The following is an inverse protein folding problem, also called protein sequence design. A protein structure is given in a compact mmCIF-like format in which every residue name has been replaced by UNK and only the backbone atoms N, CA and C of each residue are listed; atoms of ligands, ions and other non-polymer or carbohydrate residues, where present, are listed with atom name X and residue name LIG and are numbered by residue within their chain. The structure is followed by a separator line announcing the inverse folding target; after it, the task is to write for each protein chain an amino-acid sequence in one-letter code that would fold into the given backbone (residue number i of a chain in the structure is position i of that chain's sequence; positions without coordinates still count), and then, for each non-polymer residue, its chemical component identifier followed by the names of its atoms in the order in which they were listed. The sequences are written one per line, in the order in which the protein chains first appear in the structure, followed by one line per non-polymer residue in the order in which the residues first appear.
data_IF_078550387604
#
_entry.id   IF_078550387604
#
_cell.length_a   1.000
_cell.length_b   1.000
_cell.length_c   1.000
_cell.angle_alpha   90.00
_cell.angle_beta   90.00
_cell.angle_gamma   90.00
#
_symmetry.space_group_name_H-M   'P 1'
#
loop_
_entity.id
_entity.type
_entity.pdbx_description
1 polymer ?
#
# COMPACT_ATOMS: atom_id res chain seq x y z
N UNK A 1 68.34 26.72 -4.04
CA UNK A 1 68.17 27.93 -3.50
C UNK A 1 67.20 27.99 -3.04
N UNK A 2 67.55 28.06 -1.38
CA UNK A 2 66.49 28.52 -0.78
C UNK A 2 65.09 28.18 -0.47
N UNK A 3 64.59 27.13 0.24
CA UNK A 3 64.62 26.44 1.83
C UNK A 3 64.36 27.32 3.06
N UNK A 4 63.31 27.72 3.40
CA UNK A 4 63.07 28.18 4.82
C UNK A 4 61.30 28.43 5.25
N UNK A 5 60.90 27.69 6.33
CA UNK A 5 61.13 26.59 7.17
C UNK A 5 59.21 26.13 7.89
N UNK A 6 59.84 25.07 8.64
CA UNK A 6 58.15 24.94 9.37
C UNK A 6 57.66 25.57 10.43
N UNK A 7 56.67 25.51 11.04
CA UNK A 7 56.02 25.91 11.96
C UNK A 7 55.06 24.68 12.91
N UNK A 8 55.27 24.02 13.54
CA UNK A 8 54.80 22.17 14.19
C UNK A 8 53.93 23.52 15.07
N UNK A 9 52.78 22.91 15.29
CA UNK A 9 52.09 23.07 16.97
C UNK A 9 51.08 21.87 17.34
N UNK A 10 51.96 20.64 17.82
CA UNK A 10 51.33 19.39 17.97
C UNK A 10 50.86 20.15 19.60
N UNK A 11 49.54 19.73 19.64
CA UNK A 11 49.78 19.60 21.04
C UNK A 11 48.65 18.37 21.45
N UNK A 12 49.54 17.23 22.07
CA UNK A 12 48.99 16.10 22.61
C UNK A 12 48.69 16.52 24.17
N UNK A 13 47.42 16.38 24.77
CA UNK A 13 47.01 15.80 26.05
C UNK A 13 46.68 14.39 26.28
N UNK A 14 46.97 13.91 26.78
CA UNK A 14 46.52 12.57 27.20
C UNK A 14 45.46 12.81 27.72
N UNK A 15 44.48 11.52 28.23
CA UNK A 15 43.81 10.60 29.41
C UNK A 15 43.11 11.38 30.20
N UNK A 16 42.10 11.37 30.54
CA UNK A 16 41.34 10.75 31.25
C UNK A 16 40.26 10.04 31.74
N UNK A 17 39.54 8.93 31.21
CA UNK A 17 38.44 8.53 31.13
C UNK A 17 37.95 7.97 32.67
N UNK A 18 36.60 8.09 32.86
CA UNK A 18 36.13 7.77 34.36
C UNK A 18 35.33 6.40 33.89
N UNK A 19 35.72 5.67 34.85
CA UNK A 19 35.27 3.97 34.46
C UNK A 19 33.42 4.38 35.22
N UNK A 20 32.56 3.76 34.33
CA UNK A 20 31.47 2.49 34.43
C UNK A 20 31.06 2.95 35.99
N UNK A 21 29.47 3.21 35.84
CA UNK A 21 28.43 2.80 36.92
C UNK A 21 27.15 2.46 36.12
N UNK A 22 27.30 1.15 35.90
CA UNK A 22 25.75 0.44 35.83
C UNK A 22 24.93 0.61 37.11
N UNK A 23 24.01 1.36 36.72
CA UNK A 23 22.82 1.18 37.63
C UNK A 23 22.08 -0.36 37.40
N UNK A 24 22.32 -1.36 37.55
CA UNK A 24 21.53 -2.43 37.59
C UNK A 24 20.64 -1.75 38.74
N UNK A 25 19.36 -1.66 38.51
CA UNK A 25 17.88 -2.09 39.13
C UNK A 25 17.60 -3.49 38.69
N UNK A 26 17.96 -3.82 40.04
CA UNK A 26 16.93 -5.43 40.22
C UNK A 26 16.12 -4.92 40.84
N UNK A 27 14.73 -5.26 40.14
CA UNK A 27 13.49 -5.42 40.94
C UNK A 27 13.22 -6.81 41.27
N UNK A 28 13.24 -6.81 42.81
CA UNK A 28 12.93 -8.31 42.98
C UNK A 28 11.58 -8.44 42.59
N UNK A 29 11.59 -9.82 42.43
CA UNK A 29 10.16 -10.57 42.27
C UNK A 29 9.98 -10.52 43.75
N UNK A 30 8.43 -10.02 44.08
CA UNK A 30 7.37 -9.94 45.20
C UNK A 30 6.81 -11.23 44.67
N UNK A 31 6.59 -12.40 45.80
CA UNK A 31 5.44 -13.88 45.74
C UNK A 31 4.31 -13.66 45.18
N UNK A 32 3.83 -14.38 43.87
CA UNK A 32 2.55 -15.10 43.60
C UNK A 32 1.60 -15.66 45.24
N UNK A 33 0.96 -14.62 45.21
CA UNK A 33 0.02 -14.98 46.62
C UNK A 33 -1.71 -15.81 45.69
N UNK A 34 -1.63 -17.00 46.10
CA UNK A 34 -3.43 -17.71 45.37
C UNK A 34 -3.55 -17.39 46.67
N UNK A 35 -5.45 -17.38 46.36
CA UNK A 35 -6.07 -17.69 47.74
C UNK A 35 -6.99 -18.61 46.88
N UNK A 36 -7.37 -20.02 47.28
CA UNK A 36 -8.16 -20.92 46.97
C UNK A 36 -9.36 -20.78 47.11
N UNK A 37 -10.38 -21.68 46.10
CA UNK A 37 -11.71 -22.20 46.25
C UNK A 37 -12.17 -21.29 47.19
N UNK A 38 -13.91 -20.83 46.04
CA UNK A 38 -14.98 -20.96 46.68
C UNK A 38 -15.62 -20.13 48.13
N UNK A 39 -17.28 -19.81 47.18
CA UNK A 39 -18.19 -20.64 46.79
C UNK A 39 -18.74 -19.73 45.75
N UNK A 40 -19.93 -20.24 44.84
CA UNK A 40 -20.79 -20.20 44.04
C UNK A 40 -21.96 -19.36 44.44
N UNK A 41 -21.48 -18.04 44.42
CA UNK A 41 -23.28 -16.87 44.17
C UNK A 41 -23.75 -16.86 43.21
N UNK A 42 -24.43 -17.32 42.43
CA UNK A 42 -25.62 -16.93 41.71
C UNK A 42 -26.09 -15.78 42.02
N UNK A 43 -25.56 -14.49 41.33
CA UNK A 43 -25.72 -13.59 41.02
C UNK A 43 -26.51 -13.36 39.40
N UNK A 44 -27.84 -13.58 39.89
CA UNK A 44 -28.81 -12.92 38.89
C UNK A 44 -28.58 -11.35 38.68
N UNK A 45 -28.00 -11.24 37.66
CA UNK A 45 -28.33 -9.48 37.41
C UNK A 45 -29.91 -9.23 36.84
N UNK A 46 -30.23 -8.43 37.52
CA UNK A 46 -31.75 -7.94 37.12
C UNK A 46 -32.11 -8.02 35.47
N UNK A 47 -32.91 -8.86 35.10
CA UNK A 47 -33.06 -8.21 33.55
C UNK A 47 -33.39 -7.23 33.26
N UNK A 48 -32.39 -6.78 32.45
CA UNK A 48 -33.19 -5.51 32.06
C UNK A 48 -34.24 -5.93 30.66
N UNK A 49 -35.08 -5.52 31.09
CA UNK A 49 -36.44 -5.54 29.90
C UNK A 49 -36.23 -4.69 29.07
N UNK A 50 -34.95 -4.90 28.18
CA UNK A 50 -34.59 -4.47 26.87
C UNK A 50 -36.22 -4.57 26.18
N UNK A 51 -37.06 -3.44 25.99
CA UNK A 51 -37.79 -3.33 25.10
C UNK A 51 -37.16 -3.63 23.69
N UNK A 52 -36.30 -4.89 23.31
CA UNK A 52 -35.85 -5.34 21.67
C UNK A 52 -37.30 -5.89 21.59
N UNK A 53 -37.85 -5.19 20.31
CA UNK A 53 -38.87 -5.65 19.49
C UNK A 53 -37.81 -5.81 18.49
N UNK A 54 -37.97 -7.51 18.42
CA UNK A 54 -37.63 -8.04 17.36
C UNK A 54 -38.62 -7.51 16.06
N UNK A 55 -37.59 -6.71 15.50
CA UNK A 55 -38.20 -6.03 14.41
C UNK A 55 -37.60 -7.37 13.30
N UNK A 56 -39.23 -7.82 12.76
CA UNK A 56 -39.16 -8.75 11.55
C UNK A 56 -38.22 -7.53 10.09
N UNK A 57 -37.59 -8.50 9.65
CA UNK A 57 -37.33 -8.04 8.50
C UNK A 57 -38.38 -7.46 7.62
N UNK A 58 -38.38 -6.17 7.58
CA UNK A 58 -39.38 -5.53 6.78
C UNK A 58 -39.30 -6.23 5.25
N UNK A 59 -40.40 -6.64 4.46
CA UNK A 59 -40.58 -6.69 3.29
C UNK A 59 -39.99 -5.29 2.38
N UNK A 60 -38.83 -5.75 1.14
CA UNK A 60 -38.20 -4.30 0.75
C UNK A 60 -39.74 -4.03 -0.42
N UNK A 61 -40.43 -2.86 -0.06
CA UNK A 61 -41.38 -1.96 -0.90
C UNK A 61 -40.76 -0.46 -0.34
N UNK A 62 -41.62 0.23 -1.23
CA UNK A 62 -41.48 1.58 -0.99
C UNK A 62 -41.27 2.18 0.76
N UNK A 63 -40.33 2.78 1.15
CA UNK A 63 -40.16 2.93 2.77
C UNK A 63 -40.93 4.42 2.69
N UNK A 64 -41.45 4.86 2.08
CA UNK A 64 -42.01 6.68 2.53
C UNK A 64 -43.73 6.56 2.83
N UNK A 65 -44.01 5.66 2.89
CA UNK A 65 -45.21 5.26 3.42
C UNK A 65 -45.55 4.64 4.79
N UNK A 66 -44.70 3.94 5.32
CA UNK A 66 -45.22 3.59 7.01
C UNK A 66 -44.86 4.34 7.94
N UNK A 67 -45.09 4.17 9.25
CA UNK A 67 -44.99 4.44 10.25
C UNK A 67 -43.76 4.40 10.90
N UNK A 68 -43.17 3.25 10.43
CA UNK A 68 -41.78 2.85 11.48
C UNK A 68 -40.93 3.34 10.18
N UNK A 69 -40.66 3.67 9.14
CA UNK A 69 -40.16 3.96 7.78
C UNK A 69 -38.65 5.00 8.46
N UNK A 70 -37.53 4.42 8.72
CA UNK A 70 -36.56 5.49 9.49
C UNK A 70 -36.73 6.76 9.07
N UNK A 71 -36.42 7.89 9.36
CA UNK A 71 -36.24 9.39 9.73
C UNK A 71 -35.12 9.56 8.51
N UNK A 72 -33.90 9.12 8.70
CA UNK A 72 -32.62 9.46 8.08
C UNK A 72 -32.55 9.03 6.29
N UNK A 73 -31.82 9.86 6.16
CA UNK A 73 -31.43 9.66 4.60
C UNK A 73 -30.28 10.40 4.11
N UNK A 74 -29.65 9.49 3.16
CA UNK A 74 -28.17 9.96 3.29
C UNK A 74 -28.09 11.17 1.76
N UNK A 75 -29.03 11.26 1.05
CA UNK A 75 -29.02 12.12 -0.36
C UNK A 75 -28.60 13.26 0.29
N UNK A 76 -29.59 13.92 1.04
CA UNK A 76 -29.21 15.43 1.71
C UNK A 76 -27.78 16.06 2.68
N UNK A 77 -27.16 14.98 2.97
CA UNK A 77 -25.78 14.63 3.72
C UNK A 77 -24.76 15.00 2.64
N UNK A 78 -24.85 13.95 1.90
CA UNK A 78 -23.91 13.88 0.29
C UNK A 78 -24.01 15.14 -0.32
N UNK A 79 -24.84 15.70 -0.97
CA UNK A 79 -25.27 16.40 -2.14
C UNK A 79 -25.21 17.63 -0.98
N UNK A 80 -24.19 18.41 -1.58
CA UNK A 80 -24.22 19.98 -0.37
C UNK A 80 -25.30 20.98 -1.12
N UNK A 81 -25.56 21.69 -2.00
CA UNK A 81 -26.46 22.10 -2.54
C UNK A 81 -27.56 21.84 -1.93
N UNK A 82 -28.44 22.86 -1.68
CA UNK A 82 -30.12 22.73 -1.00
C UNK A 82 -31.18 23.22 -2.15
N UNK A 83 -32.13 22.87 -2.62
CA UNK A 83 -33.38 23.25 -3.24
C UNK A 83 -33.06 24.68 -3.49
N UNK A 84 -32.59 25.77 -2.48
CA UNK A 84 -33.04 27.38 -2.40
C UNK A 84 -31.41 27.39 -3.37
N UNK A 85 -30.22 26.68 -3.07
CA UNK A 85 -29.80 26.98 -3.82
C UNK A 85 -29.29 26.50 -5.43
N UNK A 86 -30.03 25.16 -5.56
CA UNK A 86 -30.23 24.94 -6.54
C UNK A 86 -30.95 25.84 -7.69
N UNK A 87 -32.23 26.40 -7.21
CA UNK A 87 -32.77 27.28 -7.99
C UNK A 87 -31.87 28.80 -8.46
N UNK A 88 -31.16 29.26 -7.41
CA UNK A 88 -30.36 30.15 -7.42
C UNK A 88 -29.19 29.95 -8.60
N UNK A 89 -28.74 28.97 -8.57
CA UNK A 89 -27.86 28.29 -9.34
C UNK A 89 -28.45 27.76 -10.91
N UNK A 90 -29.38 27.50 -11.08
CA UNK A 90 -30.26 27.39 -12.21
C UNK A 90 -30.32 28.94 -12.75
N UNK A 91 -30.79 29.94 -11.74
CA UNK A 91 -31.48 31.34 -12.75
C UNK A 91 -30.08 31.88 -12.92
N UNK A 92 -29.29 31.75 -12.67
CA UNK A 92 -27.83 32.53 -13.13
C UNK A 92 -27.24 32.21 -14.14
N UNK A 93 -27.41 30.32 -14.40
CA UNK A 93 -26.90 29.81 -15.57
C UNK A 93 -28.36 30.05 -16.76
N UNK A 94 -29.63 30.47 -16.02
CA UNK A 94 -30.92 30.59 -17.37
C UNK A 94 -31.94 29.41 -17.75
N UNK A 95 -31.20 28.85 -16.49
CA UNK A 95 -32.55 27.53 -16.59
C UNK A 95 -33.11 27.21 -15.68
N UNK A 96 -34.59 26.72 -15.88
CA UNK A 96 -35.83 26.93 -15.73
C UNK A 96 -36.15 25.76 -14.12
N UNK A 97 -34.93 24.26 -14.43
CA UNK A 97 -34.90 23.40 -13.81
C UNK A 97 -33.84 22.09 -14.53
N UNK A 98 -33.36 21.60 -13.41
CA UNK A 98 -32.48 20.73 -13.46
C UNK A 98 -32.63 19.65 -14.85
N UNK A 99 -33.68 19.21 -15.14
CA UNK A 99 -34.27 18.45 -16.08
C UNK A 99 -33.73 19.49 -17.78
N UNK A 100 -33.88 20.41 -17.59
CA UNK A 100 -33.91 21.71 -18.47
C UNK A 100 -32.46 21.70 -19.01
N UNK A 101 -31.61 22.30 -17.74
CA UNK A 101 -29.81 21.86 -17.93
C UNK A 101 -29.35 20.65 -18.29
N UNK A 102 -30.05 19.50 -17.48
CA UNK A 102 -29.13 18.17 -18.34
C UNK A 102 -30.14 18.34 -19.55
N UNK A 103 -30.86 18.34 -20.08
CA UNK A 103 -31.68 18.46 -21.32
C UNK A 103 -30.43 19.47 -22.29
N UNK A 104 -29.68 20.13 -21.96
CA UNK A 104 -28.88 20.70 -22.86
C UNK A 104 -27.32 20.22 -22.66
N UNK A 105 -26.85 19.50 -21.47
CA UNK A 105 -25.84 19.22 -20.93
C UNK A 105 -25.27 17.48 -21.86
N UNK A 106 -26.73 17.29 -22.15
CA UNK A 106 -26.24 15.82 -22.18
C UNK A 106 -26.65 15.40 -23.41
N UNK A 107 -26.10 14.84 -24.64
CA UNK A 107 -26.90 14.56 -25.66
C UNK A 107 -27.96 12.95 -25.43
N UNK A 108 -29.14 13.44 -26.32
CA UNK A 108 -30.35 13.03 -25.96
C UNK A 108 -29.86 11.40 -26.07
N UNK A 109 -29.25 11.02 -27.19
CA UNK A 109 -29.24 9.70 -28.20
C UNK A 109 -28.57 8.86 -26.91
N UNK A 110 -27.60 9.25 -25.99
CA UNK A 110 -26.70 8.86 -25.02
C UNK A 110 -27.45 8.39 -23.68
N UNK A 111 -28.51 9.32 -23.13
CA UNK A 111 -29.32 8.87 -22.33
C UNK A 111 -30.01 7.69 -21.86
N UNK A 112 -30.78 7.47 -20.49
CA UNK A 112 -31.03 6.00 -20.50
C UNK A 112 -32.57 6.81 -20.62
N UNK A 113 -33.33 6.15 -21.18
CA UNK A 113 -35.19 6.01 -21.23
C UNK A 113 -35.46 6.39 -19.58
N UNK A 114 -36.34 6.80 -19.61
CA UNK A 114 -36.73 6.69 -18.10
C UNK A 114 -37.31 6.05 -17.20
N UNK A 115 -37.35 4.51 -17.77
CA UNK A 115 -37.58 2.83 -17.46
C UNK A 115 -36.44 2.64 -17.55
N UNK A 116 -35.22 3.11 -17.48
CA UNK A 116 -33.75 2.11 -17.98
C UNK A 116 -34.11 1.08 -19.55
N UNK A 117 -35.02 1.60 -19.98
CA UNK A 117 -34.60 0.39 -20.68
C UNK A 117 -34.15 0.59 -22.07
N UNK A 118 -33.56 1.73 -21.92
CA UNK A 118 -32.40 1.95 -23.02
C UNK A 118 -30.98 1.28 -22.76
N UNK A 119 -30.75 0.37 -21.76
CA UNK A 119 -29.29 -0.47 -21.92
C UNK A 119 -29.84 -1.36 -23.40
N UNK A 120 -28.53 -0.56 -24.39
CA UNK A 120 -28.09 -1.37 -25.31
C UNK A 120 -27.67 -2.97 -24.96
N UNK A 121 -27.80 -3.55 -26.44
CA UNK A 121 -28.59 -4.96 -25.96
C UNK A 121 -27.22 -5.88 -25.73
N UNK A 122 -25.98 -5.22 -25.30
CA UNK A 122 -24.93 -5.64 -24.90
C UNK A 122 -24.63 -6.78 -23.27
N UNK A 123 -26.03 -6.01 -22.37
CA UNK A 123 -25.87 -6.83 -20.51
C UNK A 123 -27.03 -7.54 -20.97
N UNK A 124 -26.48 -9.09 -21.16
CA UNK A 124 -27.45 -10.43 -21.13
C UNK A 124 -26.67 -10.63 -19.29
N UNK A 125 -27.07 -9.80 -18.29
CA UNK A 125 -27.08 -10.61 -17.08
C UNK A 125 -28.03 -9.69 -15.88
N UNK A 126 -29.05 -10.44 -15.19
CA UNK A 126 -29.30 -10.59 -14.46
C UNK A 126 -30.81 -9.73 -14.35
N UNK A 127 -31.80 -10.01 -13.82
CA UNK A 127 -33.20 -9.59 -12.96
C UNK A 127 -32.78 -8.46 -12.42
N UNK A 128 -33.59 -7.07 -13.09
CA UNK A 128 -33.65 -6.23 -12.77
C UNK A 128 -34.22 -6.06 -11.76
N UNK A 129 -33.99 -6.41 -10.30
CA UNK A 129 -34.16 -6.31 -9.19
C UNK A 129 -33.94 -4.66 -8.89
N UNK A 130 -34.72 -3.56 -8.62
CA UNK A 130 -34.33 -2.50 -8.09
C UNK A 130 -33.56 -2.17 -7.67
N UNK A 131 -32.37 -1.45 -7.20
CA UNK A 131 -31.77 -1.45 -5.64
C UNK A 131 -32.28 -0.69 -5.33
N UNK A 132 -32.74 -0.89 -3.80
CA UNK A 132 -33.70 0.12 -3.17
C UNK A 132 -32.54 0.72 -2.32
N UNK A 133 -32.71 1.96 -2.93
CA UNK A 133 -31.67 2.78 -1.42
C UNK A 133 -32.41 2.65 0.09
N UNK A 134 -31.06 2.78 0.73
CA UNK A 134 -31.40 2.34 2.35
C UNK A 134 -31.03 3.69 2.66
N UNK A 135 -31.50 4.01 3.85
CA UNK A 135 -31.40 4.88 4.74
C UNK A 135 -29.88 4.78 4.94
N UNK A 136 -29.35 5.93 6.37
CA UNK A 136 -27.75 5.82 6.51
C UNK A 136 -27.95 4.74 7.55
N UNK A 137 -28.69 4.50 8.57
CA UNK A 137 -28.84 3.57 9.62
C UNK A 137 -29.26 2.21 8.96
N UNK A 138 -30.35 1.85 8.31
CA UNK A 138 -30.53 0.39 7.90
C UNK A 138 -29.14 0.11 7.14
N UNK A 139 -28.31 0.80 6.08
CA UNK A 139 -27.44 0.51 5.78
C UNK A 139 -25.91 0.06 6.46
N UNK A 140 -26.06 0.92 8.14
CA UNK A 140 -24.81 0.97 8.56
C UNK A 140 -25.28 -0.74 9.14
N UNK A 141 -26.67 -1.00 9.57
CA UNK A 141 -27.23 -2.28 9.96
C UNK A 141 -27.15 -3.80 9.03
N UNK A 142 -27.31 -3.30 7.79
CA UNK A 142 -27.15 -4.03 6.87
C UNK A 142 -25.29 -4.90 6.50
N UNK A 143 -25.02 -3.46 6.29
CA UNK A 143 -23.57 -3.72 6.30
C UNK A 143 -23.17 -4.75 7.56
N UNK A 144 -23.35 -4.39 9.25
CA UNK A 144 -23.43 -5.51 9.56
C UNK A 144 -23.33 -6.83 10.15
N UNK A 145 -24.84 -7.10 9.47
CA UNK A 145 -25.10 -8.37 9.23
C UNK A 145 -24.75 -9.23 7.77
N UNK A 146 -23.87 -8.50 6.68
CA UNK A 146 -23.31 -9.19 6.01
C UNK A 146 -21.65 -9.53 7.17
N UNK A 147 -21.53 -8.50 7.10
CA UNK A 147 -20.08 -8.63 8.12
C UNK A 147 -19.93 -9.95 9.15
N UNK A 148 -20.96 -10.25 9.94
CA UNK A 148 -21.24 -11.04 10.76
C UNK A 148 -21.40 -12.79 10.10
N UNK A 149 -21.29 -12.87 8.93
CA UNK A 149 -21.45 -14.09 7.97
C UNK A 149 -20.03 -14.38 7.51
N UNK A 150 -18.62 -13.32 8.00
CA UNK A 150 -17.40 -13.65 7.78
C UNK A 150 -17.36 -14.83 8.80
N UNK A 151 -16.52 -15.63 8.74
CA UNK A 151 -15.42 -16.43 10.11
C UNK A 151 -14.01 -15.92 9.80
N UNK A 152 -14.12 -15.32 11.10
CA UNK A 152 -13.04 -15.16 11.61
C UNK A 152 -11.87 -15.89 12.18
N UNK A 153 -11.05 -16.08 11.30
CA UNK A 153 -9.97 -17.25 11.49
C UNK A 153 -8.48 -16.81 12.33
N UNK A 154 -7.71 -17.38 13.29
CA UNK A 154 -6.41 -17.27 13.70
C UNK A 154 -5.81 -17.85 11.74
N UNK A 155 -5.24 -17.28 10.91
CA UNK A 155 -4.89 -17.56 9.65
C UNK A 155 -3.37 -17.13 9.50
N UNK A 156 -2.74 -18.69 9.80
CA UNK A 156 -1.54 -18.92 9.36
C UNK A 156 -1.16 -19.21 8.35
N UNK A 157 -1.74 -18.81 7.33
CA UNK A 157 -1.39 -18.93 5.29
C UNK A 157 0.10 -18.73 5.17
N UNK A 158 0.52 -17.47 5.70
CA UNK A 158 1.29 -16.60 5.27
C UNK A 158 1.27 -16.48 3.75
N UNK A 159 2.12 -16.68 2.44
CA UNK A 159 1.67 -16.01 1.50
C UNK A 159 2.02 -14.86 1.08
N UNK A 160 2.56 -13.68 2.03
CA UNK A 160 2.87 -12.63 1.73
C UNK A 160 1.93 -11.83 3.10
N UNK A 161 0.58 -12.63 3.30
CA UNK A 161 0.00 -11.60 4.34
C UNK A 161 0.16 -12.21 5.45
N UNK A 162 0.58 -11.40 6.72
CA UNK A 162 0.29 -11.70 8.08
C UNK A 162 -0.25 -11.14 9.07
N UNK A 163 -1.63 -11.58 9.79
CA UNK A 163 -1.58 -10.88 10.68
C UNK A 163 -0.88 -10.00 11.18
N UNK A 164 -1.24 -8.52 12.05
CA UNK A 164 -0.73 -7.72 12.65
C UNK A 164 -1.18 -6.80 13.60
N UNK A 165 -0.78 -6.43 14.72
CA UNK A 165 -1.09 -6.16 15.91
C UNK A 165 -1.34 -4.20 15.39
N UNK A 166 -2.60 -3.92 14.95
CA UNK A 166 -2.38 -2.44 14.32
C UNK A 166 -2.41 -1.62 15.60
N UNK A 167 -1.07 -0.82 15.44
CA UNK A 167 -1.44 0.09 17.17
C UNK A 167 -2.78 1.18 17.06
N UNK A 168 -4.11 1.38 18.51
CA UNK A 168 -5.00 1.62 18.15
C UNK A 168 -4.91 3.53 18.02
N UNK A 169 -3.66 4.04 18.48
CA UNK A 169 -3.32 5.71 17.81
C UNK A 169 -3.41 5.89 16.89
N UNK A 170 -2.47 4.69 16.08
CA UNK A 170 -2.47 4.68 14.17
C UNK A 170 -4.00 4.85 14.00
N UNK A 171 -4.70 3.42 14.17
CA UNK A 171 -6.31 3.34 13.66
C UNK A 171 -7.01 4.96 13.96
N UNK A 172 -7.00 4.99 15.29
CA UNK A 172 -7.98 6.24 15.35
C UNK A 172 -7.77 7.46 14.63
N UNK A 173 -6.50 7.62 15.28
CA UNK A 173 -5.84 9.02 14.84
C UNK A 173 -5.31 9.28 13.09
N UNK A 174 -5.40 8.19 12.54
CA UNK A 174 -4.70 8.06 11.07
C UNK A 174 -5.95 7.59 10.15
N UNK A 175 -6.44 6.60 10.27
CA UNK A 175 -7.07 5.92 9.45
C UNK A 175 -8.52 6.05 9.75
N UNK A 176 -8.80 6.23 10.63
CA UNK A 176 -10.18 6.77 11.31
C UNK A 176 -10.66 8.12 10.97
N UNK A 177 -9.55 8.83 10.59
CA UNK A 177 -8.83 10.75 10.98
C UNK A 177 -9.88 11.51 9.54
N UNK A 178 -10.91 11.44 9.27
CA UNK A 178 -10.78 12.62 8.11
C UNK A 178 -9.84 13.65 7.60
N UNK A 179 -8.89 14.15 8.44
CA UNK A 179 -8.12 14.65 8.03
C UNK A 179 -6.49 14.50 7.19
N UNK A 180 -6.77 13.08 7.30
CA UNK A 180 -5.50 12.13 6.54
C UNK A 180 -6.21 11.78 5.46
N UNK A 181 -7.38 11.49 5.26
CA UNK A 181 -7.81 10.23 4.42
C UNK A 181 -8.64 11.33 3.11
N UNK A 182 -9.06 12.38 3.34
CA UNK A 182 -9.84 13.14 2.61
C UNK A 182 -9.18 14.03 1.43
N UNK A 183 -8.15 14.02 1.92
CA UNK A 183 -6.92 14.83 0.97
C UNK A 183 -6.37 13.96 0.18
N UNK A 184 -6.05 14.39 -1.25
CA UNK A 184 -5.85 13.90 -2.53
C UNK A 184 -3.88 14.17 -2.69
N UNK A 185 -3.42 13.37 -3.76
CA UNK A 185 -2.13 13.75 -3.96
C UNK A 185 -1.64 15.46 -3.63
N UNK A 186 -0.25 14.88 -3.28
CA UNK A 186 0.04 16.23 -2.52
C UNK A 186 0.79 17.35 -4.09
N UNK A 187 0.25 17.76 -4.69
CA UNK A 187 0.31 18.84 -6.03
C UNK A 187 0.48 19.81 -5.66
N UNK A 188 0.01 20.07 -4.42
CA UNK A 188 0.00 21.86 -4.05
C UNK A 188 1.53 21.29 -2.48
N UNK A 189 2.25 21.36 -2.75
CA UNK A 189 2.98 21.06 -1.19
C UNK A 189 3.29 22.01 -0.46
N UNK A 190 2.73 22.99 -0.61
CA UNK A 190 2.88 24.22 0.57
C UNK A 190 1.66 23.71 1.78
N UNK A 191 0.68 23.30 1.14
CA UNK A 191 -0.46 22.82 1.69
C UNK A 191 -0.36 21.06 2.17
N UNK A 192 1.09 21.01 1.59
CA UNK A 192 0.80 19.23 1.78
C UNK A 192 1.90 18.78 2.70
N UNK A 193 2.77 19.28 3.46
CA UNK A 193 4.01 18.84 4.40
C UNK A 193 3.83 17.80 5.19
N UNK A 194 2.71 18.14 5.76
CA UNK A 194 2.54 16.68 6.82
C UNK A 194 2.68 15.05 6.39
N UNK A 195 2.02 15.49 5.10
CA UNK A 195 2.00 13.77 4.00
C UNK A 195 3.25 13.69 3.60
N UNK A 196 3.49 14.60 2.64
CA UNK A 196 5.18 14.63 2.52
C UNK A 196 5.88 13.78 3.13
N UNK A 197 6.04 14.51 4.19
CA UNK A 197 7.58 14.20 5.40
C UNK A 197 6.97 12.49 6.26
N UNK A 198 5.47 12.15 5.88
CA UNK A 198 5.21 11.05 6.67
C UNK A 198 5.73 9.95 5.29
N UNK A 199 5.67 10.12 3.90
CA UNK A 199 5.90 9.46 3.35
C UNK A 199 7.37 9.30 3.18
N UNK A 200 8.20 10.85 3.13
CA UNK A 200 9.74 10.78 2.81
C UNK A 200 10.17 9.89 4.05
N UNK A 201 9.37 9.83 5.30
CA UNK A 201 9.64 8.67 6.57
C UNK A 201 9.26 7.26 5.97
N UNK A 202 8.38 7.18 5.37
CA UNK A 202 8.12 5.87 4.77
C UNK A 202 9.40 4.96 3.73
N UNK A 203 10.00 5.91 3.07
CA UNK A 203 10.80 6.06 1.95
C UNK A 203 12.35 5.72 2.23
N UNK A 204 12.35 6.48 3.61
CA UNK A 204 13.73 6.37 4.66
C UNK A 204 13.69 4.75 4.91
N UNK A 205 12.82 4.72 6.03
CA UNK A 205 12.24 2.88 6.40
C UNK A 205 12.66 2.39 5.59
N UNK A 206 11.62 2.01 4.45
CA UNK A 206 12.38 0.77 3.53
C UNK A 206 13.98 1.34 2.78
N UNK A 207 14.51 2.45 2.75
CA UNK A 207 16.08 2.77 2.58
C UNK A 207 16.95 2.01 3.43
N UNK A 208 16.51 2.05 4.99
CA UNK A 208 17.26 1.82 5.86
C UNK A 208 17.27 -0.02 5.73
N UNK A 209 16.03 -0.35 6.07
CA UNK A 209 15.27 -2.32 5.86
C UNK A 209 15.84 -2.75 4.80
N UNK A 210 16.20 -2.60 3.08
CA UNK A 210 16.61 -2.78 2.19
C UNK A 210 18.16 -2.69 1.76
N UNK A 211 18.29 -1.45 2.35
CA UNK A 211 19.95 -1.49 2.16
C UNK A 211 20.21 -0.75 0.99
N UNK A 212 18.94 -0.36 0.16
CA UNK A 212 19.11 0.12 -1.12
C UNK A 212 19.36 1.65 -1.06
N UNK A 213 19.79 2.68 -2.11
CA UNK A 213 19.61 3.93 -2.39
C UNK A 213 18.59 5.00 -2.01
N UNK A 214 17.11 4.44 -2.86
CA UNK A 214 15.90 5.74 -2.83
C UNK A 214 14.92 4.15 -3.26
N UNK A 215 13.82 4.76 -2.56
CA UNK A 215 12.71 4.31 -2.42
C UNK A 215 11.52 4.67 -2.80
N UNK A 216 10.53 4.51 -3.66
CA UNK A 216 9.57 5.34 -4.02
C UNK A 216 8.53 5.48 -2.74
N UNK A 217 7.40 6.59 -2.84
CA UNK A 217 5.87 6.47 -1.89
C UNK A 217 4.96 5.97 -2.51
N UNK A 218 5.45 4.15 -2.74
CA UNK A 218 4.83 3.27 -2.20
C UNK A 218 4.43 2.70 -3.98
N UNK A 219 3.51 1.37 -4.23
CA UNK A 219 2.85 0.87 -5.13
C UNK A 219 1.45 0.27 -4.85
N UNK A 220 0.97 -0.67 -5.93
CA UNK A 220 -0.32 -1.26 -5.49
C UNK A 220 0.06 -2.71 -4.50
N UNK A 221 0.85 -3.17 -5.12
CA UNK A 221 0.78 -4.62 -4.30
C UNK A 221 2.17 -5.24 -4.59
N UNK A 222 2.26 -6.54 -3.68
CA UNK A 222 4.11 -6.76 -4.09
C UNK A 222 3.60 -7.52 -5.61
N UNK A 223 2.99 -8.15 -6.25
CA UNK A 223 3.03 -8.71 -7.40
C UNK A 223 3.03 -7.86 -8.19
N UNK A 224 2.14 -6.27 -8.68
CA UNK A 224 2.15 -5.61 -9.10
C UNK A 224 3.84 -4.62 -8.99
N UNK A 225 4.23 -4.46 -7.56
CA UNK A 225 5.50 -3.86 -7.83
C UNK A 225 7.13 -4.70 -8.38
N UNK A 226 6.15 -6.26 -8.10
CA UNK A 226 7.57 -7.25 -9.04
C UNK A 226 7.70 -7.50 -10.57
N UNK A 227 6.12 -6.71 -10.94
CA UNK A 227 5.94 -6.90 -12.31
C UNK A 227 6.61 -5.17 -12.98
N UNK A 228 6.70 -4.04 -12.01
CA UNK A 228 7.23 -3.16 -12.34
C UNK A 228 9.04 -3.47 -12.14
N UNK A 229 9.20 -4.21 -11.55
CA UNK A 229 10.63 -4.33 -11.15
C UNK A 229 11.22 -5.12 -12.32
N UNK A 230 10.17 -6.35 -13.32
CA UNK A 230 10.96 -7.03 -14.01
C UNK A 230 10.69 -5.38 -15.37
N UNK A 231 9.63 -4.94 -15.56
CA UNK A 231 9.44 -3.69 -16.65
C UNK A 231 10.67 -2.84 -16.44
N UNK A 232 11.21 -2.72 -15.24
CA UNK A 232 12.09 -1.72 -15.15
C UNK A 232 13.81 -2.43 -16.02
N UNK A 233 13.39 -3.55 -15.68
CA UNK A 233 14.89 -4.52 -15.58
C UNK A 233 14.51 -4.80 -17.36
N UNK A 234 13.55 -4.48 -18.32
CA UNK A 234 13.24 -4.81 -19.34
C UNK A 234 13.46 -3.63 -20.37
N UNK A 235 13.39 -2.32 -19.31
CA UNK A 235 14.05 -1.24 -20.07
C UNK A 235 15.43 -0.83 -20.08
N UNK A 236 16.15 -1.62 -18.92
CA UNK A 236 17.69 -1.68 -18.51
C UNK A 236 18.31 -2.19 -19.82
N UNK A 237 17.76 -3.59 -19.88
CA UNK A 237 18.26 -4.00 -21.40
C UNK A 237 17.75 -3.74 -22.46
N UNK A 238 17.65 -2.08 -22.35
CA UNK A 238 17.07 -1.20 -23.67
C UNK A 238 15.92 -2.41 -24.50
N UNK A 239 15.49 -2.84 -24.22
CA UNK A 239 14.37 -4.01 -24.69
C UNK A 239 14.62 -4.68 -25.80
N UNK A 240 16.13 -5.26 -25.87
CA UNK A 240 16.53 -6.30 -26.61
C UNK A 240 16.31 -7.89 -25.64
N UNK A 241 16.40 -7.87 -23.99
CA UNK A 241 16.68 -8.76 -23.40
C UNK A 241 15.24 -9.13 -22.88
N UNK A 242 15.11 -10.29 -23.47
CA UNK A 242 13.41 -10.83 -23.36
C UNK A 242 13.52 -11.66 -22.46
N UNK A 243 14.68 -12.46 -21.71
CA UNK A 243 14.18 -13.22 -20.78
C UNK A 243 14.64 -12.73 -19.25
N UNK A 244 13.51 -13.25 -18.59
CA UNK A 244 13.39 -12.79 -17.13
C UNK A 244 13.04 -14.11 -16.27
N UNK A 245 14.05 -14.31 -15.29
CA UNK A 245 14.27 -15.61 -14.78
C UNK A 245 13.56 -15.86 -13.53
N UNK A 246 12.48 -16.42 -12.95
CA UNK A 246 11.99 -16.45 -11.53
C UNK A 246 11.92 -17.19 -10.43
N UNK A 247 12.63 -16.94 -9.28
CA UNK A 247 12.78 -18.59 -8.67
C UNK A 247 11.45 -19.34 -8.11
N UNK A 248 11.53 -20.82 -8.70
CA UNK A 248 10.31 -21.61 -8.14
C UNK A 248 9.88 -21.35 -6.83
N UNK A 249 10.16 -20.71 -5.93
CA UNK A 249 9.93 -20.72 -4.41
C UNK A 249 9.57 -18.85 -4.42
N UNK A 250 9.18 -18.20 -5.30
CA UNK A 250 8.28 -17.18 -4.84
C UNK A 250 6.94 -17.28 -5.07
N UNK A 251 6.30 -16.53 -4.37
CA UNK A 251 4.79 -16.42 -4.04
C UNK A 251 4.10 -16.85 -5.69
N UNK A 252 3.05 -17.38 -5.84
CA UNK A 252 2.54 -17.90 -6.39
C UNK A 252 1.57 -16.75 -7.46
N UNK A 253 0.77 -15.89 -6.32
CA UNK A 253 0.56 -14.86 -7.28
C UNK A 253 1.01 -13.89 -8.10
N UNK A 254 2.67 -13.75 -7.21
CA UNK A 254 3.33 -12.81 -8.00
C UNK A 254 3.75 -13.19 -9.46
N UNK A 255 4.13 -14.60 -9.48
CA UNK A 255 4.21 -15.15 -10.86
C UNK A 255 3.57 -14.88 -11.58
N UNK A 256 1.87 -15.32 -10.92
CA UNK A 256 1.18 -14.99 -11.57
C UNK A 256 0.78 -13.54 -12.60
N UNK A 257 1.15 -12.45 -11.74
CA UNK A 257 1.05 -10.84 -12.07
C UNK A 257 2.55 -10.47 -13.00
N UNK A 258 3.42 -11.46 -12.57
CA UNK A 258 4.52 -11.16 -13.59
C UNK A 258 4.09 -11.74 -15.15
N UNK A 259 3.53 -12.92 -15.05
CA UNK A 259 2.98 -13.52 -16.72
C UNK A 259 1.87 -12.88 -17.53
N UNK A 260 1.15 -12.44 -16.49
CA UNK A 260 0.10 -11.85 -16.75
C UNK A 260 0.84 -10.05 -17.68
N UNK A 261 1.97 -9.54 -16.99
CA UNK A 261 2.16 -8.29 -17.07
C UNK A 261 3.22 -8.84 -18.56
N UNK A 262 3.75 -9.61 -18.46
CA UNK A 262 4.55 -10.00 -19.28
C UNK A 262 4.55 -10.07 -20.62
N UNK A 263 3.07 -10.73 -20.81
CA UNK A 263 2.34 -10.71 -22.36
C UNK A 263 2.62 -9.22 -23.04
N UNK A 264 2.24 -8.12 -22.70
CA UNK A 264 2.32 -7.05 -23.43
C UNK A 264 3.29 -6.59 -23.69
N UNK A 265 4.64 -6.98 -23.20
CA UNK A 265 6.05 -6.77 -23.87
C UNK A 265 6.89 -7.89 -24.44
N UNK A 266 6.07 -9.16 -24.72
CA UNK A 266 6.41 -10.33 -25.26
C UNK A 266 8.26 -11.27 -24.46
N UNK A 267 7.42 -10.66 -22.80
CA UNK A 267 8.72 -11.10 -22.00
C UNK A 267 8.67 -12.38 -21.99
N UNK A 268 9.46 -13.31 -21.54
CA UNK A 268 9.52 -14.74 -21.75
C UNK A 268 9.88 -14.85 -20.11
N UNK A 269 9.03 -15.22 -19.12
CA UNK A 269 9.70 -15.46 -17.82
C UNK A 269 9.55 -17.05 -17.43
N UNK A 270 10.55 -17.15 -17.30
CA UNK A 270 10.95 -18.77 -16.69
C UNK A 270 10.78 -19.23 -15.44
N UNK A 271 10.11 -19.67 -14.74
CA UNK A 271 10.02 -20.28 -13.26
C UNK A 271 11.03 -21.14 -13.65
N UNK A 272 12.52 -21.06 -12.67
CA UNK A 272 13.34 -21.87 -12.75
C UNK A 272 13.95 -22.13 -10.91
N UNK A 273 14.57 -23.44 -10.77
CA UNK A 273 15.32 -23.71 -9.75
C UNK A 273 16.42 -22.66 -9.69
N UNK A 274 16.81 -21.12 -8.56
CA UNK A 274 17.74 -20.45 -8.98
C UNK A 274 18.90 -20.97 -7.62
N UNK A 275 18.33 -22.06 -7.01
CA UNK A 275 19.25 -22.12 -5.52
C UNK A 275 20.52 -22.77 -5.86
N UNK A 276 20.69 -23.21 -7.29
CA UNK A 276 22.50 -22.75 -7.72
C UNK A 276 22.92 -22.12 -8.35
N UNK A 277 22.20 -21.07 -8.43
CA UNK A 277 22.76 -20.04 -9.24
C UNK A 277 21.98 -19.94 -11.01
N UNK A 278 22.73 -19.57 -12.22
CA UNK A 278 21.80 -19.22 -12.69
C UNK A 278 21.91 -20.51 -14.07
N UNK A 279 21.05 -21.30 -14.79
CA UNK A 279 21.22 -22.36 -15.33
C UNK A 279 22.01 -21.93 -16.51
N UNK A 280 22.78 -23.34 -16.29
CA UNK A 280 23.89 -23.25 -17.97
C UNK A 280 23.47 -22.56 -18.82
N UNK A 281 22.27 -23.08 -19.55
CA UNK A 281 21.77 -22.18 -20.65
C UNK A 281 21.80 -20.65 -20.72
N UNK A 282 21.55 -20.32 -19.73
CA UNK A 282 21.43 -18.64 -19.37
C UNK A 282 22.90 -17.81 -18.73
N UNK A 283 24.08 -18.77 -18.45
CA UNK A 283 25.19 -18.08 -17.84
C UNK A 283 26.28 -17.50 -18.71
N UNK A 284 26.06 -17.71 -19.99
CA UNK A 284 26.58 -16.79 -21.26
C UNK A 284 25.71 -16.38 -22.14
N UNK A 285 24.06 -16.17 -21.94
CA UNK A 285 23.01 -15.81 -22.66
C UNK A 285 23.02 -14.56 -22.43
N UNK A 286 23.22 -13.74 -23.40
CA UNK A 286 23.03 -12.15 -23.06
C UNK A 286 21.38 -11.53 -23.34
N UNK A 287 20.37 -12.94 -23.27
CA UNK A 287 19.15 -12.51 -22.91
C UNK A 287 18.67 -12.55 -21.96
N UNK A 288 19.31 -12.61 -20.84
CA UNK A 288 19.06 -12.42 -19.32
C UNK A 288 18.76 -11.02 -19.00
N UNK A 289 17.24 -10.47 -18.70
CA UNK A 289 17.36 -9.24 -18.16
C UNK A 289 17.10 -8.99 -16.81
N UNK A 290 16.72 -9.84 -15.80
CA UNK A 290 17.50 -10.32 -14.98
C UNK A 290 16.29 -11.20 -14.15
N UNK A 291 16.71 -11.49 -12.66
CA UNK A 291 16.66 -12.50 -12.19
C UNK A 291 15.29 -11.76 -10.68
N UNK A 292 14.13 -12.51 -10.53
CA UNK A 292 13.20 -12.49 -8.67
C UNK A 292 13.95 -13.45 -8.13
N UNK A 293 13.99 -13.11 -6.96
CA UNK A 293 13.97 -14.42 -5.74
C UNK A 293 13.24 -13.32 -4.88
N UNK A 294 12.74 -14.97 -3.41
CA UNK A 294 11.96 -14.61 -2.60
C UNK A 294 13.13 -14.40 -1.68
N UNK A 295 12.58 -13.36 -0.16
CA UNK A 295 13.68 -13.58 0.76
C UNK A 295 13.17 -12.83 2.03
N UNK A 296 12.31 -13.71 2.92
CA UNK A 296 12.29 -15.21 2.97
C UNK A 296 11.84 -16.20 1.80
N UNK A 297 11.87 -17.26 1.21
CA UNK A 297 11.19 -17.83 0.56
C UNK A 297 9.89 -18.18 0.71
N UNK A 298 8.51 -18.85 -0.26
CA UNK A 298 7.60 -19.38 0.04
C UNK A 298 7.26 -20.40 1.67
N UNK A 299 8.42 -21.05 1.90
CA UNK A 299 8.80 -22.11 2.93
C UNK A 299 9.53 -21.39 3.80
N UNK A 300 9.39 -19.80 4.07
CA UNK A 300 10.02 -19.38 4.75
C UNK A 300 11.67 -19.87 5.12
N UNK A 301 12.42 -20.06 4.17
CA UNK A 301 13.68 -20.40 4.14
C UNK A 301 14.23 -18.76 3.97
N UNK A 302 15.52 -18.87 4.41
CA UNK A 302 16.85 -17.62 4.55
C UNK A 302 17.57 -18.66 3.34
N UNK A 303 18.47 -17.98 2.61
CA UNK A 303 19.11 -18.25 1.30
C UNK A 303 20.43 -16.85 1.33
N UNK A 304 21.25 -17.18 1.15
CA UNK A 304 22.26 -15.88 0.15
C UNK A 304 22.16 -16.30 -0.88
N UNK A 305 22.15 -15.27 -1.04
CA UNK A 305 21.47 -14.96 -3.03
C UNK A 305 22.86 -14.05 -3.54
N UNK A 306 24.16 -14.17 -3.00
CA UNK A 306 25.51 -13.45 -3.25
C UNK A 306 25.75 -13.96 -4.91
N UNK A 307 26.12 -14.86 -4.54
CA UNK A 307 26.87 -15.81 -6.02
C UNK A 307 25.63 -15.63 -7.06
N UNK A 308 24.54 -16.03 -6.74
CA UNK A 308 23.43 -15.41 -7.91
C UNK A 308 23.40 -14.49 -8.09
N UNK A 309 23.53 -12.93 -7.46
CA UNK A 309 23.99 -11.79 -8.18
C UNK A 309 24.86 -11.76 -8.92
N UNK A 310 26.13 -12.30 -8.40
CA UNK A 310 27.54 -11.89 -9.07
C UNK A 310 27.40 -12.60 -10.48
N UNK A 311 26.50 -13.69 -10.28
CA UNK A 311 26.37 -14.22 -12.23
C UNK A 311 25.47 -13.66 -12.95
N UNK A 312 24.37 -12.99 -11.96
CA UNK A 312 23.41 -12.24 -12.55
C UNK A 312 23.85 -11.24 -13.41
N UNK A 313 24.71 -10.25 -12.14
CA UNK A 313 25.40 -9.45 -13.23
C UNK A 313 26.94 -9.24 -14.04
N UNK A 314 27.00 -10.25 -14.40
CA UNK A 314 27.95 -10.94 -15.46
C UNK A 314 27.55 -11.12 -16.48
N UNK A 315 26.28 -11.45 -16.49
CA UNK A 315 25.89 -11.70 -17.68
C UNK A 315 24.80 -10.24 -17.68
N UNK A 316 24.37 -9.14 -17.14
CA UNK A 316 24.42 -7.90 -17.78
C UNK A 316 22.61 -7.60 -17.10
N UNK A 317 22.22 -8.82 -16.13
CA UNK A 317 21.01 -8.67 -15.79
C UNK A 317 20.54 -7.53 -14.51
N UNK A 318 19.33 -7.30 -14.26
CA UNK A 318 18.93 -7.22 -12.43
C UNK A 318 18.96 -7.90 -11.48
N UNK A 319 19.14 -7.75 -10.28
CA UNK A 319 18.46 -8.74 -9.15
C UNK A 319 17.39 -8.05 -8.46
N UNK A 320 16.40 -9.27 -8.75
CA UNK A 320 15.74 -8.26 -8.11
C UNK A 320 15.01 -9.01 -7.08
N UNK A 321 14.67 -8.55 -6.03
CA UNK A 321 14.53 -9.48 -4.28
C UNK A 321 12.88 -9.05 -4.11
N UNK A 322 11.57 -10.06 -3.96
CA UNK A 322 10.80 -9.32 -2.94
C UNK A 322 11.11 -10.50 -1.55
N UNK A 323 10.79 -8.94 -0.89
CA UNK A 323 11.30 -9.52 0.59
C UNK A 323 10.39 -8.83 1.70
N UNK A 324 10.80 -9.37 2.97
CA UNK A 324 9.56 -9.22 4.06
C UNK A 324 10.07 -8.40 5.03
N UNK A 325 9.88 -6.90 4.88
CA UNK A 325 10.53 -5.52 5.50
C UNK A 325 10.78 -6.24 7.53
N UNK A 326 9.50 -7.01 7.95
CA UNK A 326 10.04 -7.32 9.72
C UNK A 326 10.88 -8.71 9.28
N UNK A 327 11.18 -9.59 8.34
CA UNK A 327 12.33 -10.42 8.79
C UNK A 327 13.19 -10.03 8.20
N UNK A 328 13.82 -8.15 7.43
CA UNK A 328 14.76 -7.71 7.08
C UNK A 328 15.24 -6.88 8.61
N UNK A 329 14.80 -6.86 9.05
CA UNK A 329 14.77 -6.04 10.93
C UNK A 329 15.96 -7.06 11.97
N UNK A 330 16.09 -8.47 10.91
CA UNK A 330 16.73 -9.52 11.89
C UNK A 330 17.96 -9.97 11.27
N UNK A 331 17.60 -9.98 9.68
CA UNK A 331 18.71 -10.39 8.70
C UNK A 331 19.27 -9.52 7.48
N UNK A 332 20.71 -9.97 7.19
CA UNK A 332 21.19 -9.11 6.17
C UNK A 332 20.44 -8.36 4.66
N UNK A 333 20.47 -7.55 4.47
CA UNK A 333 19.24 -7.08 3.89
C UNK A 333 19.50 -7.16 2.02
N UNK A 334 19.06 -6.82 1.10
CA UNK A 334 19.21 -7.33 0.33
C UNK A 334 20.37 -6.35 -0.97
N UNK A 335 20.43 -5.41 -0.29
CA UNK A 335 21.54 -4.12 -0.82
C UNK A 335 22.87 -4.75 -0.41
N UNK A 336 22.77 -5.83 0.38
CA UNK A 336 24.33 -5.87 0.94
C UNK A 336 24.67 -6.94 0.66
N UNK A 337 23.93 -8.01 -0.24
CA UNK A 337 24.06 -9.32 -1.13
C UNK A 337 24.22 -9.00 -2.40
N UNK A 338 23.88 -7.69 -2.81
CA UNK A 338 23.55 -7.26 -4.10
C UNK A 338 22.40 -7.77 -5.02
N UNK A 339 21.93 -7.50 -4.43
CA UNK A 339 20.27 -6.90 -5.12
C UNK A 339 19.99 -5.49 -5.93
N UNK A 340 19.41 -5.26 -6.82
CA UNK A 340 19.53 -4.04 -7.44
C UNK A 340 18.37 -3.46 -7.13
N UNK A 341 17.52 -4.45 -6.94
CA UNK A 341 15.94 -3.73 -6.92
C UNK A 341 15.00 -4.93 -5.53
N UNK A 342 14.67 -3.78 -4.47
CA UNK A 342 13.63 -4.76 -4.08
C UNK A 342 12.57 -4.04 -3.89
N UNK A 343 11.63 -5.23 -3.54
CA UNK A 343 10.16 -4.99 -3.52
C UNK A 343 9.37 -6.18 -2.71
N UNK A 344 8.12 -5.66 -2.05
CA UNK A 344 7.41 -6.17 -1.81
C UNK A 344 6.37 -5.18 -0.68
N UNK A 345 5.74 -6.10 0.40
CA UNK A 345 4.65 -5.31 1.00
C UNK A 345 5.25 -5.30 2.43
N UNK A 346 4.17 -3.59 2.75
CA UNK A 346 4.61 -3.18 3.76
C UNK A 346 3.61 -3.64 5.02
N UNK A 347 2.76 -4.28 4.80
CA UNK A 347 1.65 -4.80 5.17
C UNK A 347 1.09 -5.00 6.75
N UNK A 348 2.24 -5.60 7.16
CA UNK A 348 2.53 -6.35 8.66
C UNK A 348 3.10 -5.30 9.56
N UNK A 349 3.35 -3.87 8.78
CA UNK A 349 4.08 -2.82 9.42
C UNK A 349 2.47 -2.14 9.99
N UNK A 350 1.78 -2.80 11.03
CA UNK A 350 0.71 -2.17 11.49
C UNK A 350 -0.22 -1.90 10.86
N UNK A 351 -0.84 -2.44 9.58
CA UNK A 351 -1.89 -2.43 8.87
C UNK A 351 -2.83 -3.91 8.66
N UNK A 352 -3.89 -3.83 8.90
CA UNK A 352 -4.96 -4.59 8.40
C UNK A 352 -4.71 -5.60 7.65
N UNK A 353 -5.28 -6.94 7.90
CA UNK A 353 -5.24 -7.51 6.30
C UNK A 353 -6.43 -7.79 5.41
N UNK A 354 -7.51 -6.79 5.79
CA UNK A 354 -8.67 -6.29 4.67
C UNK A 354 -8.48 -7.66 3.91
N UNK A 355 -8.53 -8.77 3.70
CA UNK A 355 -9.32 -9.35 3.10
C UNK A 355 -8.49 -9.01 1.43
N UNK A 356 -6.98 -8.70 1.27
CA UNK A 356 -6.48 -8.29 0.08
C UNK A 356 -5.60 -7.26 0.39
N UNK A 357 -6.32 -6.36 0.68
CA UNK A 357 -5.98 -4.81 0.58
C UNK A 357 -6.86 -4.20 1.42
N UNK A 358 -6.11 -2.51 1.01
CA UNK A 358 -5.15 -1.78 0.34
C UNK A 358 -3.86 -1.72 1.22
N UNK A 359 -2.94 -2.28 0.69
CA UNK A 359 -1.82 -2.33 1.76
C UNK A 359 -0.74 -1.57 0.53
N UNK A 360 0.10 -0.71 1.02
CA UNK A 360 1.53 -0.04 0.53
C UNK A 360 2.47 -1.38 0.00
N UNK A 361 2.62 -1.25 -1.23
CA UNK A 361 3.82 -2.18 -1.86
C UNK A 361 5.19 -1.06 -1.72
N UNK A 362 6.55 -1.62 -1.30
CA UNK A 362 7.40 -0.55 -1.32
C UNK A 362 8.47 -1.28 -2.48
N UNK A 363 8.83 -0.14 -3.10
CA UNK A 363 9.72 -0.52 -4.30
C UNK A 363 10.97 0.49 -4.15
N UNK A 364 12.07 -0.24 -3.71
CA UNK A 364 13.66 0.15 -3.64
C UNK A 364 14.68 0.32 -4.93
N UNK A 365 15.60 0.83 -5.29
CA UNK A 365 16.47 0.52 -6.10
C UNK A 365 18.05 1.09 -5.73
N UNK A 366 19.14 0.95 -6.73
CA UNK A 366 20.05 1.37 -6.31
C UNK A 366 19.62 2.53 -7.22
N UNK A 367 21.11 3.74 -6.85
CA UNK A 367 20.87 5.14 -7.00
C UNK A 367 20.71 4.82 -8.60
N UNK A 368 21.38 4.37 -9.37
CA UNK A 368 21.60 4.28 -11.07
C UNK A 368 20.45 3.92 -11.95
N UNK A 369 19.48 3.73 -11.02
CA UNK A 369 17.83 3.32 -11.32
C UNK A 369 16.85 4.13 -10.86
N UNK A 370 17.23 5.43 -10.32
CA UNK A 370 15.86 6.36 -9.79
C UNK A 370 15.69 7.15 -11.27
N UNK A 371 16.33 7.00 -11.95
CA UNK A 371 15.52 7.78 -13.31
C UNK A 371 14.63 7.55 -14.08
N UNK A 372 14.40 5.81 -14.04
CA UNK A 372 13.06 4.92 -14.31
C UNK A 372 12.08 4.00 -13.15
N UNK A 373 12.75 4.49 -12.03
CA UNK A 373 12.01 3.91 -11.14
C UNK A 373 10.50 4.61 -11.23
N UNK A 374 9.24 3.11 -11.03
CA UNK A 374 8.03 4.07 -10.74
C UNK A 374 7.63 4.18 -9.85
N UNK A 375 6.33 5.30 -9.89
CA UNK A 375 5.65 5.62 -8.86
C UNK A 375 6.16 7.02 -8.70
N UNK A 376 5.45 7.92 -7.30
CA UNK A 376 5.94 9.14 -6.82
C UNK A 376 7.40 8.77 -6.26
N UNK A 377 7.96 10.02 -5.68
CA UNK A 377 8.89 10.38 -4.94
C UNK A 377 8.98 11.72 -4.34
N UNK A 378 9.03 11.18 -2.85
CA UNK A 378 9.50 12.77 -2.11
C UNK A 378 10.58 13.11 -1.92
N UNK A 379 11.18 14.45 -2.22
CA UNK A 379 12.12 14.84 -2.10
C UNK A 379 12.44 15.96 -1.20
N UNK A 380 13.69 15.91 -0.55
CA UNK A 380 14.02 17.37 0.38
C UNK A 380 14.20 18.71 -0.80
N UNK A 381 13.57 19.65 -0.74
CA UNK A 381 13.86 20.74 -1.72
C UNK A 381 14.11 22.06 -0.45
N UNK A 382 14.06 23.69 -0.81
CA UNK A 382 14.00 24.63 -0.38
C UNK A 382 12.98 25.41 -0.90
N UNK A 383 12.06 26.26 -0.07
CA UNK A 383 11.47 27.22 -0.23
C UNK A 383 12.10 28.30 -0.82
N UNK A 384 10.86 29.57 -0.84
CA UNK A 384 11.37 30.98 -1.36
C UNK A 384 12.41 31.70 -0.26
N UNK A 385 12.53 31.07 0.71
CA UNK A 385 12.96 32.04 2.17
C UNK A 385 14.35 30.82 2.50
N UNK A 386 14.50 29.95 1.69
CA UNK A 386 15.87 29.24 1.82
C UNK A 386 15.48 28.05 2.95
N UNK A 387 14.33 27.45 3.73
CA UNK A 387 13.84 26.75 4.56
C UNK A 387 13.35 25.46 3.67
N UNK A 388 14.35 24.47 4.76
CA UNK A 388 13.70 22.87 4.12
C UNK A 388 12.62 22.92 3.68
N UNK A 389 12.27 22.46 2.51
CA UNK A 389 10.62 21.73 2.33
C UNK A 389 10.46 20.06 1.37
N UNK A 390 9.17 19.92 1.48
CA UNK A 390 9.56 18.32 0.93
C UNK A 390 8.62 18.84 -0.06
N UNK A 391 8.67 17.67 -1.09
CA UNK A 391 8.03 18.05 -2.69
C UNK A 391 8.10 16.77 -3.52
N UNK A 392 6.93 16.81 -4.55
CA UNK A 392 6.99 15.55 -5.12
C UNK A 392 8.36 16.06 -6.56
N UNK A 393 9.01 14.93 -6.67
CA UNK A 393 10.71 15.12 -7.48
C UNK A 393 10.55 14.06 -8.44
N UNK A 394 11.29 14.50 -9.65
CA UNK A 394 11.63 13.74 -11.03
C UNK A 394 10.05 13.79 -11.34
N UNK A 395 8.73 14.66 -11.05
CA UNK A 395 7.56 14.19 -11.48
C UNK A 395 7.88 13.51 -13.68
N UNK A 396 8.44 14.17 -14.29
CA UNK A 396 8.94 13.92 -15.40
C UNK A 396 8.62 12.18 -15.72
N UNK A 397 9.07 11.64 -14.87
CA UNK A 397 8.62 10.16 -14.89
C UNK A 397 7.12 9.59 -15.10
N UNK A 398 6.26 10.57 -14.55
CA UNK A 398 5.15 10.38 -14.41
C UNK A 398 4.50 9.87 -15.32
N UNK A 399 3.11 9.30 -15.40
CA UNK A 399 2.40 9.50 -16.59
C UNK A 399 1.25 10.58 -17.18
N UNK A 400 1.08 11.68 -16.04
CA UNK A 400 0.79 13.06 -16.35
C UNK A 400 1.74 13.83 -17.29
N UNK A 401 3.12 13.64 -17.22
CA UNK A 401 4.05 14.64 -18.03
C UNK A 401 4.02 13.52 -19.09
N UNK A 402 4.65 12.46 -19.08
CA UNK A 402 5.43 11.53 -19.44
C UNK A 402 4.35 10.44 -20.74
N UNK A 403 3.13 10.23 -20.49
CA UNK A 403 2.09 9.65 -21.02
C UNK A 403 2.74 8.27 -21.27
N UNK A 404 3.12 7.95 -22.56
CA UNK A 404 3.06 6.68 -23.10
C UNK A 404 4.52 6.20 -23.23
N UNK A 405 5.42 7.49 -23.00
CA UNK A 405 7.15 7.05 -23.33
C UNK A 405 7.42 6.32 -22.22
#
# INVERSE_FOLDING_TARGET
MSLRQSFVAAVSLRTTAPARRAFIRTASALPAASPSATPSSTSQAPSSRALASQAQPLPLGSVSESVFAPLDDFSPRHIGPRDEDIQKMLAELGYKSLDDFIADAVPKEIRLDADGSKTTESSSSASATPIIALSESELARRGLEIAEKNANFKSLIGLGYHNTNVPPVILRNVLENPAWYTSYTPYQPEIAQGRLESLLNYQTMIKSLTGLDISNASLLDEGTAAAEAMTLSYGHGKSKRKTFLVDERVLPQTISVLRQRARGFEINVEVVNLSQGLPESHKTSKDVMGVLVQYPDIDGRLKDWSSLAEETHKAGGLVVCAADLLALTMVKPPGEWGADIAVGSSARFGVPPGFGGPHAAFFAVRDKLTRKMPGRLIGVSKDARGSKAYRLALQTREQHIRRAQ
#
